data_IF_975815188052
#
_entry.id   IF_975815188052
#
_cell.length_a   1.000
_cell.length_b   1.000
_cell.length_c   1.000
_cell.angle_alpha   90.00
_cell.angle_beta   90.00
_cell.angle_gamma   90.00
#
_symmetry.space_group_name_H-M   'P 1'
#
loop_
_entity.id
_entity.type
_entity.pdbx_description
1 polymer ?
#
# COMPACT_ATOMS: atom_id res chain seq x y z
N UNK A 1 14.55 9.78 13.32
CA UNK A 1 13.61 9.21 12.03
C UNK A 1 13.13 7.69 12.00
N UNK A 2 12.11 7.12 11.73
CA UNK A 2 11.57 5.89 11.45
C UNK A 2 12.25 5.63 10.75
N UNK A 3 12.31 4.52 9.50
CA UNK A 3 12.05 4.51 8.21
C UNK A 3 11.09 3.71 7.40
N UNK A 4 10.35 4.68 6.88
CA UNK A 4 9.00 4.46 6.02
C UNK A 4 9.31 2.81 5.55
N UNK A 5 8.42 2.50 5.73
CA UNK A 5 8.41 0.63 5.65
C UNK A 5 6.77 0.36 5.03
N UNK A 6 6.77 -0.71 4.21
CA UNK A 6 5.67 -0.94 3.14
C UNK A 6 5.70 -2.89 3.44
N UNK A 7 5.10 -2.94 4.35
CA UNK A 7 4.72 -4.87 4.40
C UNK A 7 3.37 -5.40 4.15
N UNK A 8 3.16 -6.54 3.36
CA UNK A 8 2.44 -6.83 2.80
C UNK A 8 2.09 -7.91 4.07
N UNK A 9 0.52 -7.91 3.93
CA UNK A 9 -0.19 -8.75 4.84
C UNK A 9 -0.76 -10.34 4.06
N UNK A 10 -1.22 -10.96 4.92
CA UNK A 10 -1.22 -12.55 4.58
C UNK A 10 -3.20 -12.58 4.11
N UNK A 11 -3.86 -11.39 4.82
CA UNK A 11 -5.17 -10.86 3.69
C UNK A 11 -5.52 -9.64 2.51
N UNK A 12 -3.76 -10.21 2.30
CA UNK A 12 -4.10 -9.03 1.08
C UNK A 12 -3.77 -7.77 1.20
N UNK A 13 -3.84 -7.38 2.40
CA UNK A 13 -3.87 -5.93 2.85
C UNK A 13 -1.86 -5.15 2.66
N UNK A 14 -2.14 -4.24 2.81
CA UNK A 14 -0.78 -3.79 2.60
C UNK A 14 -0.86 -2.95 3.79
N UNK A 15 0.61 -2.52 4.62
CA UNK A 15 0.43 -1.98 5.66
C UNK A 15 1.72 -1.30 5.74
N UNK A 16 1.35 0.43 5.32
CA UNK A 16 2.76 1.27 5.33
C UNK A 16 3.16 2.22 6.70
N UNK A 17 4.12 1.93 6.98
CA UNK A 17 4.71 2.90 7.81
C UNK A 17 5.86 4.00 7.28
N UNK A 18 5.54 5.43 7.64
CA UNK A 18 5.52 6.34 7.63
C UNK A 18 6.99 6.65 8.27
N UNK A 19 7.76 7.87 7.65
CA UNK A 19 8.96 7.95 8.22
C UNK A 19 8.79 9.10 10.32
N UNK A 20 7.59 9.24 10.15
CA UNK A 20 6.82 9.41 11.95
C UNK A 20 6.73 8.25 12.49
N UNK A 21 6.71 7.20 11.94
CA UNK A 21 6.70 5.90 12.73
C UNK A 21 5.02 5.60 12.84
N UNK A 22 4.25 6.29 12.21
CA UNK A 22 2.85 5.97 12.15
C UNK A 22 2.56 5.12 11.03
N UNK A 23 1.65 3.95 11.08
CA UNK A 23 1.50 2.62 10.05
C UNK A 23 -0.03 2.81 9.93
N UNK A 24 -0.31 2.45 8.51
CA UNK A 24 -1.95 2.71 7.95
C UNK A 24 -1.69 1.06 7.17
N UNK A 25 -2.84 0.75 7.49
CA UNK A 25 -3.58 -0.61 6.90
C UNK A 25 -4.50 -0.16 5.79
N UNK A 26 -3.86 -0.68 4.69
CA UNK A 26 -4.28 -0.18 3.00
C UNK A 26 -5.36 -1.98 2.83
N UNK A 27 -6.55 -1.19 2.68
CA UNK A 27 -6.85 -2.64 1.77
C UNK A 27 -7.36 -2.19 0.14
N UNK A 28 -7.35 -3.45 -0.59
CA UNK A 28 -7.45 -3.20 -2.32
C UNK A 28 -8.90 -2.21 -2.18
N UNK A 29 -8.78 -1.40 -3.15
CA UNK A 29 -9.99 -0.53 -3.27
C UNK A 29 -10.90 -1.91 -3.79
N UNK A 30 -12.37 -1.21 -3.92
CA UNK A 30 -13.19 -1.73 -4.02
C UNK A 30 -14.32 -0.56 -5.17
N UNK A 31 -15.10 -1.70 -6.53
CA UNK A 31 -15.56 -0.86 -6.84
C UNK A 31 -16.60 1.07 -6.22
N UNK A 32 -17.22 0.35 -4.77
CA UNK A 32 -17.89 1.47 -4.39
C UNK A 32 -17.05 2.34 -3.85
N UNK A 33 -15.58 2.21 -3.62
CA UNK A 33 -14.74 3.79 -3.51
C UNK A 33 -13.93 4.37 -4.06
N UNK A 34 -13.99 3.68 -5.49
CA UNK A 34 -13.81 4.13 -6.98
C UNK A 34 -15.37 5.42 -7.22
N UNK A 35 -16.20 5.45 -6.61
CA UNK A 35 -17.39 5.99 -6.90
C UNK A 35 -16.96 7.47 -6.84
N UNK A 36 -17.68 8.12 -7.61
CA UNK A 36 -16.92 9.87 -7.73
C UNK A 36 -15.65 9.92 -7.85
N UNK A 37 -14.56 9.10 -8.23
CA UNK A 37 -13.37 8.77 -8.49
C UNK A 37 -13.07 8.64 -9.68
N UNK A 38 -11.94 9.87 -10.43
CA UNK A 38 -11.52 9.13 -11.86
C UNK A 38 -10.26 8.67 -11.88
N UNK A 39 -10.50 7.08 -12.19
CA UNK A 39 -8.99 6.17 -12.43
C UNK A 39 -8.30 6.84 -13.20
N UNK A 40 -8.38 8.08 -13.96
CA UNK A 40 -6.98 8.92 -15.09
C UNK A 40 -6.48 9.65 -13.80
N UNK A 41 -6.92 10.12 -12.99
CA UNK A 41 -6.66 11.28 -11.71
C UNK A 41 -5.80 10.28 -10.49
N UNK A 42 -6.18 8.99 -10.41
CA UNK A 42 -5.68 8.33 -9.48
C UNK A 42 -4.27 7.69 -9.77
N UNK A 43 -3.74 7.61 -11.02
CA UNK A 43 -2.48 7.23 -11.96
C UNK A 43 -2.18 8.23 -11.78
N UNK A 44 -2.21 9.79 -12.18
CA UNK A 44 -1.56 10.90 -11.50
C UNK A 44 -1.01 10.71 -10.30
N UNK A 45 0.18 10.20 -10.23
CA UNK A 45 0.74 10.56 -8.55
C UNK A 45 0.46 12.07 -7.74
N UNK A 46 -0.31 11.87 -6.53
CA UNK A 46 0.07 13.51 -5.55
C UNK A 46 -1.43 14.80 -6.19
N UNK A 47 -2.30 13.91 -6.07
CA UNK A 47 -3.78 14.29 -6.93
C UNK A 47 -4.59 14.13 -5.68
N UNK A 48 -5.88 15.38 -5.77
CA UNK A 48 -6.96 15.01 -4.44
C UNK A 48 -7.74 14.03 -4.55
N UNK A 49 -7.69 13.01 -5.68
CA UNK A 49 -8.07 11.62 -5.96
C UNK A 49 -7.63 10.75 -5.18
N UNK A 50 -5.92 11.13 -5.29
CA UNK A 50 -5.31 9.68 -4.46
C UNK A 50 -5.37 9.82 -2.88
N UNK A 51 -5.66 11.26 -2.08
CA UNK A 51 -5.96 11.72 -0.90
C UNK A 51 -7.45 11.29 -1.01
N UNK A 52 -8.40 11.20 -1.46
CA UNK A 52 -9.74 10.39 -1.25
C UNK A 52 -9.43 9.33 -1.39
N UNK A 53 -9.21 8.68 -2.68
CA UNK A 53 -9.25 6.47 -2.28
C UNK A 53 -8.34 6.18 -1.26
N UNK A 54 -7.47 6.67 -0.64
CA UNK A 54 -6.73 6.84 0.62
C UNK A 54 -7.74 6.63 1.93
N UNK A 55 -8.18 7.71 2.38
CA UNK A 55 -9.13 7.86 3.24
C UNK A 55 -10.17 7.18 3.37
N UNK A 56 -10.39 6.28 2.20
CA UNK A 56 -11.83 5.14 2.01
C UNK A 56 -11.46 3.90 2.18
N UNK A 57 -9.77 3.33 1.71
CA UNK A 57 -9.12 2.36 2.06
C UNK A 57 -8.13 2.22 3.23
N UNK A 58 -7.80 3.30 4.29
CA UNK A 58 -6.80 2.75 4.94
C UNK A 58 -7.57 3.21 6.44
N UNK A 59 -6.51 2.22 7.07
CA UNK A 59 -6.89 2.09 8.80
C UNK A 59 -5.95 2.46 9.33
N UNK A 60 -5.94 3.36 10.07
CA UNK A 60 -6.75 4.98 10.26
C UNK A 60 -6.94 5.46 9.02
N UNK A 61 -8.33 6.05 8.85
CA UNK A 61 -8.25 7.20 7.69
C UNK A 61 -7.37 8.18 7.59
N UNK A 62 -6.61 8.28 6.56
CA UNK A 62 -5.91 9.66 5.94
C UNK A 62 -6.62 10.58 5.50
N UNK A 63 -6.48 11.32 6.43
CA UNK A 63 -7.41 12.59 6.51
C UNK A 63 -6.44 13.22 5.65
N UNK A 64 -7.37 14.69 4.62
CA UNK A 64 -6.90 15.86 4.46
C UNK A 64 -5.78 17.03 4.83
N UNK A 65 -5.76 16.94 6.50
CA UNK A 65 -4.64 17.12 7.35
C UNK A 65 -3.47 16.09 7.47
N UNK A 66 -3.96 14.90 7.49
CA UNK A 66 -2.64 13.80 7.70
C UNK A 66 -1.72 13.87 5.74
N UNK A 67 -2.25 14.06 4.88
CA UNK A 67 -2.24 14.07 3.56
C UNK A 67 -1.17 15.22 3.17
N UNK A 68 -1.76 16.19 3.79
CA UNK A 68 -1.21 17.47 3.25
C UNK A 68 0.44 17.64 4.21
N UNK A 69 0.40 17.32 5.23
CA UNK A 69 1.48 17.40 6.23
C UNK A 69 2.51 16.09 5.51
N UNK A 70 2.32 14.92 4.34
CA UNK A 70 2.84 14.12 4.30
C UNK A 70 4.30 14.45 3.62
N UNK A 71 5.49 14.24 3.79
CA UNK A 71 6.45 14.34 3.32
C UNK A 71 6.15 13.36 1.40
N UNK A 72 7.35 13.72 0.28
CA UNK A 72 7.31 13.40 -0.33
C UNK A 72 7.65 11.89 -0.44
N UNK A 73 8.09 11.24 0.42
CA UNK A 73 9.16 10.31 0.44
C UNK A 73 7.80 9.21 1.50
N UNK A 74 7.20 10.25 1.88
CA UNK A 74 5.68 9.01 2.72
C UNK A 74 4.76 9.34 1.52
N UNK A 75 4.65 9.80 0.85
CA UNK A 75 3.46 10.38 -0.26
C UNK A 75 3.74 9.05 -0.99
N UNK A 76 4.90 8.88 -1.59
CA UNK A 76 5.75 8.12 -2.33
C UNK A 76 5.34 6.66 -1.80
N UNK A 77 5.57 6.19 -0.42
CA UNK A 77 5.27 4.83 0.58
C UNK A 77 3.57 4.96 -0.08
N UNK A 78 2.82 5.29 -0.02
CA UNK A 78 1.31 5.11 -0.63
C UNK A 78 1.19 4.96 -1.63
N UNK A 79 1.66 6.19 -3.00
CA UNK A 79 1.52 5.51 -4.27
C UNK A 79 2.28 4.18 -4.71
N UNK A 80 3.07 4.07 -3.88
CA UNK A 80 3.68 2.43 -3.92
C UNK A 80 2.54 1.01 -3.87
N UNK A 81 2.20 1.64 -2.53
CA UNK A 81 0.90 0.91 -1.89
C UNK A 81 -0.49 0.94 -3.29
N UNK A 82 -0.80 1.93 -3.81
CA UNK A 82 -2.04 1.96 -4.66
C UNK A 82 -1.41 1.44 -5.72
N UNK A 83 -0.48 1.57 -5.97
CA UNK A 83 0.62 0.52 -7.40
C UNK A 83 0.34 -1.11 -7.44
N UNK A 84 0.64 -0.98 -6.32
CA UNK A 84 0.36 -3.13 -5.69
C UNK A 84 -1.03 -3.15 -6.53
N UNK A 85 -1.75 -2.41 -5.67
CA UNK A 85 -3.14 -3.39 -6.03
C UNK A 85 -3.78 -3.33 -7.66
N UNK A 86 -3.26 -1.72 -8.54
CA UNK A 86 -3.60 -1.47 -9.72
C UNK A 86 -2.84 -2.55 -10.59
N UNK A 87 -1.49 -2.91 -10.24
CA UNK A 87 -1.07 -4.09 -10.96
C UNK A 87 -1.38 -5.06 -11.21
N UNK A 88 -1.06 -5.56 -12.46
CA UNK A 88 -1.38 -7.37 -12.65
C UNK A 88 -1.08 -8.38 -11.90
N UNK A 89 -1.26 -9.51 -11.82
CA UNK A 89 -1.11 -10.30 -11.08
C UNK A 89 0.65 -10.79 -11.14
N UNK A 90 1.15 -10.77 -12.54
CA UNK A 90 2.46 -10.96 -12.73
C UNK A 90 3.48 -9.82 -11.62
N UNK A 91 3.11 -8.09 -12.24
CA UNK A 91 3.80 -7.43 -11.91
C UNK A 91 3.57 -7.18 -10.31
N UNK A 92 2.60 -7.90 -9.84
CA UNK A 92 2.18 -7.83 -8.30
C UNK A 92 3.47 -9.25 -7.31
N UNK A 93 3.61 -9.97 -8.44
CA UNK A 93 4.53 -11.08 -7.95
C UNK A 93 6.13 -10.77 -7.61
N UNK A 94 6.45 -9.50 -8.92
CA UNK A 94 7.60 -9.15 -8.90
C UNK A 94 7.86 -8.00 -7.81
N UNK A 95 6.70 -7.20 -7.73
CA UNK A 95 6.75 -6.17 -6.51
C UNK A 95 7.07 -6.82 -5.01
N UNK A 96 6.41 -7.79 -5.16
CA UNK A 96 6.68 -8.66 -3.46
C UNK A 96 8.20 -9.05 -3.29
N UNK A 97 8.51 -10.04 -4.46
CA UNK A 97 10.02 -10.49 -4.51
C UNK A 97 10.86 -8.91 -4.33
N UNK A 98 10.88 -7.80 -5.23
CA UNK A 98 11.24 -6.04 -5.04
C UNK A 98 11.41 -6.08 -3.12
N UNK A 99 10.10 -5.98 -2.78
CA UNK A 99 9.69 -5.30 -1.76
C UNK A 99 10.61 -6.34 -0.76
N UNK A 100 10.65 -7.48 -1.14
CA UNK A 100 11.39 -8.87 -0.07
C UNK A 100 12.69 -8.14 0.18
N UNK A 101 13.26 -8.03 -1.26
CA UNK A 101 14.71 -8.08 -1.20
C UNK A 101 15.14 -6.79 -1.09
N UNK A 102 14.47 -5.45 -0.94
CA UNK A 102 14.79 -4.40 -0.30
C UNK A 102 14.42 -4.41 1.28
N UNK A 103 13.96 -5.31 2.34
CA UNK A 103 14.63 -5.67 3.46
C UNK A 103 12.81 -5.04 4.15
N UNK A 104 11.79 -4.83 3.18
CA UNK A 104 10.59 -4.16 3.40
C UNK A 104 8.90 -5.47 3.98
N UNK A 105 9.75 -6.80 3.80
CA UNK A 105 9.08 -7.42 4.33
C UNK A 105 9.83 -8.39 5.39
N UNK A 106 9.15 -8.55 6.68
CA UNK A 106 9.68 -9.34 7.71
C UNK A 106 8.56 -9.73 8.32
N UNK A 107 8.43 -11.08 8.58
CA UNK A 107 7.53 -11.81 9.96
C UNK A 107 5.88 -11.99 9.04
N UNK A 108 6.24 -12.74 8.25
CA UNK A 108 5.44 -14.17 8.09
C UNK A 108 5.87 -14.77 5.88
N UNK A 109 6.65 -14.12 6.12
CA UNK A 109 6.82 -15.21 4.38
C UNK A 109 8.02 -16.52 4.99
N UNK A 110 7.84 -16.90 6.39
CA UNK A 110 8.65 -17.88 6.87
C UNK A 110 7.12 -19.16 7.14
N UNK A 111 6.81 -19.60 6.33
CA UNK A 111 5.98 -20.86 6.21
C UNK A 111 6.55 -21.40 4.87
N UNK A 112 6.97 -22.27 4.72
CA UNK A 112 7.11 -23.18 3.76
C UNK A 112 5.71 -23.72 3.85
N UNK A 113 5.57 -23.54 2.05
CA UNK A 113 4.18 -24.28 1.72
C UNK A 113 4.66 -25.73 2.06
N UNK A 114 3.22 -26.08 2.66
CA UNK A 114 3.38 -27.77 2.74
C UNK A 114 3.66 -28.53 1.80
N UNK A 115 4.74 -29.03 1.14
CA UNK A 115 4.38 -30.20 0.40
C UNK A 115 4.11 -31.53 0.89
N UNK A 116 2.39 -31.47 1.01
CA UNK A 116 1.53 -32.53 0.97
C UNK A 116 2.00 -33.66 -0.22
N UNK A 117 3.30 -34.09 -0.25
CA UNK A 117 3.60 -35.43 -1.58
C UNK A 117 2.98 -36.50 -0.30
N UNK A 118 2.44 -37.13 -1.55
CA UNK A 118 1.87 -38.44 -0.48
C UNK A 118 2.49 -39.61 -0.14
#
# INVERSE_FOLDING_TARGET
>A
MAEANIRINPDNTVTATLSDGKSYVLREPRAKDMDGLSQDLIKIKHTDQVQKLLAKISTPPVTRAVYGNLSMADADVFNTCLNFFSAPPSAKAEMRSALAELGYLSDSESAPATQAES
#
